data_IF_344861127754
#
_entry.id   IF_344861127754
#
_cell.length_a   1.000
_cell.length_b   1.000
_cell.length_c   1.000
_cell.angle_alpha   90.00
_cell.angle_beta   90.00
_cell.angle_gamma   90.00
#
_symmetry.space_group_name_H-M   'P 1'
#
loop_
_entity.id
_entity.type
_entity.pdbx_description
1 polymer ?
#
# COMPACT_ATOMS: atom_id res chain seq x y z
N UNK A 1 18.37 -8.68 -9.39
CA UNK A 1 16.62 -8.04 -9.78
C UNK A 1 16.01 -8.34 -8.52
N UNK A 2 16.71 -8.82 -7.51
CA UNK A 2 16.17 -9.25 -6.38
C UNK A 2 15.31 -8.31 -5.34
N UNK A 3 14.94 -7.27 -5.75
CA UNK A 3 14.05 -6.75 -4.28
C UNK A 3 13.44 -5.46 -5.27
N UNK A 4 13.24 -5.29 -6.30
CA UNK A 4 12.29 -4.44 -7.30
C UNK A 4 10.94 -4.41 -7.21
N UNK A 5 10.26 -3.19 -7.45
CA UNK A 5 8.90 -3.95 -7.26
C UNK A 5 7.99 -4.08 -8.98
N UNK A 6 7.21 -4.49 -9.39
CA UNK A 6 6.93 -4.47 -10.65
C UNK A 6 6.48 -3.33 -11.46
N UNK A 7 6.51 -1.70 -10.76
CA UNK A 7 6.50 -0.97 -11.11
C UNK A 7 7.67 -0.40 -11.49
N UNK A 8 8.60 -0.41 -10.87
CA UNK A 8 10.43 -0.32 -10.62
C UNK A 8 10.89 -1.12 -12.27
N UNK A 9 10.76 -2.08 -12.48
CA UNK A 9 11.09 -3.09 -13.53
C UNK A 9 10.41 -2.25 -14.66
N UNK A 10 9.29 -2.24 -14.56
CA UNK A 10 8.40 -1.52 -15.68
C UNK A 10 8.87 -0.01 -15.97
N UNK A 11 9.28 0.34 -15.18
CA UNK A 11 10.03 1.90 -15.35
C UNK A 11 11.19 2.19 -16.06
N UNK A 12 12.04 1.14 -15.41
CA UNK A 12 13.61 1.09 -15.91
C UNK A 12 14.08 0.42 -17.22
N UNK A 13 13.26 -0.58 -16.93
CA UNK A 13 13.27 -1.66 -18.97
C UNK A 13 12.77 -0.43 -20.10
N UNK A 14 11.44 0.17 -19.91
CA UNK A 14 11.16 1.19 -20.84
C UNK A 14 11.97 2.17 -20.78
N UNK A 15 12.71 2.39 -19.74
CA UNK A 15 13.73 3.30 -20.02
C UNK A 15 15.26 3.35 -20.76
N UNK A 16 15.43 2.09 -20.50
CA UNK A 16 16.61 1.21 -20.91
C UNK A 16 16.57 1.16 -22.40
N UNK A 17 15.44 0.72 -23.09
CA UNK A 17 14.49 0.91 -24.68
C UNK A 17 14.43 2.28 -25.22
N UNK A 18 14.67 3.16 -24.41
CA UNK A 18 14.80 4.71 -24.64
C UNK A 18 13.32 4.99 -25.17
N UNK A 19 12.10 4.47 -24.62
CA UNK A 19 10.70 4.33 -24.72
C UNK A 19 10.18 5.55 -23.56
N UNK A 20 9.04 6.36 -24.16
CA UNK A 20 8.08 7.16 -23.25
C UNK A 20 7.20 6.13 -22.62
N UNK A 21 6.04 6.77 -21.77
CA UNK A 21 5.54 6.26 -21.52
C UNK A 21 4.09 6.44 -22.10
N UNK A 22 4.64 7.23 -23.42
CA UNK A 22 3.25 7.16 -24.18
C UNK A 22 3.57 6.20 -25.12
N UNK A 23 4.76 5.47 -25.45
CA UNK A 23 4.91 4.84 -26.28
C UNK A 23 4.65 3.35 -25.78
N UNK A 24 4.99 2.90 -24.61
CA UNK A 24 4.64 1.67 -24.19
C UNK A 24 3.21 1.79 -23.95
N UNK A 25 2.53 2.73 -23.72
CA UNK A 25 0.80 2.78 -23.53
C UNK A 25 0.33 2.02 -24.88
N UNK A 26 1.04 3.45 -25.76
CA UNK A 26 0.52 2.52 -27.56
C UNK A 26 0.74 1.18 -28.11
N UNK A 27 1.88 0.44 -27.52
CA UNK A 27 2.47 -0.68 -28.01
C UNK A 27 1.57 -1.86 -27.13
N UNK A 28 1.08 -1.39 -25.70
CA UNK A 28 0.47 -1.90 -25.10
C UNK A 28 -1.55 -1.91 -25.04
N UNK A 29 -1.34 -0.99 -26.18
CA UNK A 29 -3.17 -0.45 -26.27
C UNK A 29 -3.98 -0.09 -24.47
N UNK A 30 -2.87 0.66 -24.25
CA UNK A 30 -3.37 0.98 -22.83
C UNK A 30 -2.92 2.66 -23.03
N UNK A 31 -3.82 3.59 -22.08
CA UNK A 31 -3.55 4.68 -21.72
C UNK A 31 -2.15 5.09 -20.90
N UNK A 32 -1.68 6.02 -21.47
CA UNK A 32 -1.03 6.88 -20.81
C UNK A 32 -0.57 7.09 -19.30
N UNK A 33 -1.73 7.37 -18.76
CA UNK A 33 -2.33 7.06 -17.19
C UNK A 33 -1.58 6.09 -16.71
N UNK A 34 -2.17 4.79 -17.31
CA UNK A 34 -2.50 3.58 -16.81
C UNK A 34 -1.00 3.18 -16.64
N UNK A 35 0.07 3.43 -17.89
CA UNK A 35 1.28 3.28 -17.52
C UNK A 35 2.02 3.51 -16.31
N UNK A 36 1.43 4.84 -16.12
CA UNK A 36 1.97 6.32 -15.14
C UNK A 36 1.88 5.66 -13.74
N UNK A 37 0.43 4.97 -13.81
CA UNK A 37 0.41 4.45 -12.41
C UNK A 37 0.99 2.66 -11.98
N UNK A 38 1.24 1.76 -12.99
CA UNK A 38 1.96 0.99 -13.00
C UNK A 38 3.26 1.10 -12.45
N UNK A 39 3.91 2.27 -13.35
CA UNK A 39 5.40 2.34 -12.62
C UNK A 39 5.78 3.27 -11.56
N UNK A 40 4.58 3.81 -10.88
CA UNK A 40 4.07 4.56 -9.35
C UNK A 40 3.94 3.40 -8.65
N UNK A 41 3.53 2.00 -8.98
CA UNK A 41 2.97 1.01 -7.90
C UNK A 41 1.66 1.41 -7.55
N UNK A 42 0.81 2.04 -8.16
CA UNK A 42 -1.15 2.58 -7.75
C UNK A 42 -1.60 1.53 -8.12
N UNK A 43 -1.45 0.97 -9.32
CA UNK A 43 -1.67 -0.30 -9.70
C UNK A 43 -1.26 -1.15 -10.94
N UNK A 44 -1.71 -2.37 -10.41
CA UNK A 44 -1.21 -3.68 -11.36
C UNK A 44 -1.18 -3.57 -12.86
N UNK A 45 -0.30 -4.37 -13.87
CA UNK A 45 -1.36 -4.56 -15.44
C UNK A 45 -1.79 -5.51 -14.68
N UNK A 46 -2.92 -5.84 -15.93
CA UNK A 46 -3.70 -6.76 -15.86
C UNK A 46 -3.09 -8.20 -15.74
N UNK A 47 -3.64 -9.43 -15.68
CA UNK A 47 -3.25 -10.67 -15.89
C UNK A 47 -2.45 -11.10 -17.21
N UNK A 48 -3.72 -10.90 -18.25
CA UNK A 48 -3.81 -11.16 -19.40
C UNK A 48 -2.63 -10.10 -20.51
N UNK A 49 -2.35 -8.90 -19.64
CA UNK A 49 -1.30 -8.31 -20.40
C UNK A 49 -0.01 -8.39 -20.21
N UNK A 50 -0.01 -9.42 -19.14
CA UNK A 50 1.78 -9.38 -18.27
C UNK A 50 2.44 -10.00 -19.70
N UNK A 51 1.99 -10.80 -20.44
CA UNK A 51 2.53 -11.47 -21.52
C UNK A 51 3.08 -10.86 -22.56
N UNK A 52 2.44 -9.67 -22.87
CA UNK A 52 2.70 -8.55 -24.15
C UNK A 52 3.69 -7.48 -23.40
N UNK A 53 3.56 -7.00 -22.09
CA UNK A 53 4.22 -6.45 -21.54
C UNK A 53 5.52 -7.20 -21.36
N UNK A 54 5.83 -8.44 -20.90
CA UNK A 54 6.80 -9.30 -21.17
C UNK A 54 7.68 -9.08 -22.58
N UNK A 55 6.90 -9.31 -23.41
CA UNK A 55 7.98 -9.32 -24.72
C UNK A 55 7.96 -7.81 -25.41
N UNK A 56 7.46 -6.92 -24.70
CA UNK A 56 8.06 -5.37 -25.33
C UNK A 56 8.72 -4.99 -24.51
N UNK A 57 8.62 -5.36 -23.19
CA UNK A 57 10.19 -4.78 -22.31
C UNK A 57 11.44 -6.16 -22.36
N UNK A 58 11.29 -6.93 -23.20
CA UNK A 58 12.23 -8.53 -23.32
C UNK A 58 12.47 -8.84 -22.02
N UNK A 59 11.97 -9.08 -21.17
CA UNK A 59 12.06 -9.65 -20.11
C UNK A 59 11.31 -10.94 -19.71
N UNK A 60 11.66 -11.97 -18.98
CA UNK A 60 10.55 -13.25 -18.57
C UNK A 60 9.67 -12.89 -17.78
N UNK A 61 7.99 -13.23 -18.52
CA UNK A 61 6.86 -13.35 -17.92
C UNK A 61 7.20 -13.90 -16.48
N UNK A 62 7.66 -15.04 -15.70
CA UNK A 62 7.75 -15.48 -14.44
C UNK A 62 8.37 -14.17 -13.40
N UNK A 63 10.08 -13.40 -14.33
CA UNK A 63 9.86 -12.28 -13.51
C UNK A 63 9.52 -10.81 -13.41
N UNK A 64 8.39 -10.58 -13.76
CA UNK A 64 7.36 -9.88 -13.98
C UNK A 64 6.26 -10.46 -12.87
N UNK A 65 5.97 -11.57 -12.97
CA UNK A 65 4.82 -12.47 -12.11
C UNK A 65 5.32 -12.57 -10.46
N UNK A 66 6.74 -12.56 -10.47
CA UNK A 66 7.76 -12.87 -8.91
C UNK A 66 7.25 -11.40 -8.39
N UNK A 67 7.51 -10.45 -8.93
CA UNK A 67 7.76 -9.28 -8.49
C UNK A 67 6.15 -8.56 -8.14
N UNK A 68 5.16 -9.08 -8.94
CA UNK A 68 4.36 -8.45 -8.78
C UNK A 68 3.42 -9.49 -7.78
N UNK A 69 3.73 -10.57 -7.39
CA UNK A 69 3.64 -11.44 -6.28
C UNK A 69 4.01 -11.16 -4.70
N UNK A 70 5.57 -10.57 -4.88
CA UNK A 70 6.21 -10.03 -4.03
C UNK A 70 5.62 -8.68 -3.14
N UNK A 71 5.24 -7.87 -4.27
CA UNK A 71 4.26 -6.59 -3.97
C UNK A 71 3.00 -7.01 -3.50
N UNK A 72 2.11 -7.91 -3.58
CA UNK A 72 0.78 -8.15 -3.51
C UNK A 72 1.09 -8.34 -1.44
N UNK A 73 1.83 -9.30 -1.08
CA UNK A 73 2.51 -10.01 -0.29
C UNK A 73 2.92 -8.71 0.68
N UNK A 74 3.77 -7.68 0.35
CA UNK A 74 3.82 -6.75 1.10
C UNK A 74 2.80 -5.63 1.38
N UNK A 75 1.92 -5.36 0.49
CA UNK A 75 0.32 -4.96 0.52
C UNK A 75 -0.21 -5.56 1.51
N UNK A 76 -0.08 -6.53 1.53
CA UNK A 76 -1.10 -7.64 2.42
C UNK A 76 -0.60 -7.73 4.17
N UNK A 77 0.98 -7.71 4.32
CA UNK A 77 1.40 -7.65 5.48
C UNK A 77 1.09 -6.10 6.36
N UNK A 78 1.69 -4.96 5.12
CA UNK A 78 1.04 -3.76 6.09
C UNK A 78 -0.60 -3.59 6.42
N UNK A 79 -1.38 -4.32 5.78
CA UNK A 79 -3.03 -3.95 6.00
C UNK A 79 -3.12 -5.02 6.81
N UNK A 80 -2.23 -5.83 7.15
CA UNK A 80 -2.54 -7.09 8.81
C UNK A 80 -1.90 -5.86 9.63
N UNK A 81 -1.25 -5.40 9.77
CA UNK A 81 -0.48 -4.97 10.51
C UNK A 81 -1.38 -3.27 11.04
N UNK A 82 -1.45 -2.80 10.58
CA UNK A 82 -2.67 -1.77 10.48
C UNK A 82 -3.94 -2.21 10.62
N UNK A 83 -4.23 -3.04 10.22
CA UNK A 83 -5.80 -3.63 10.95
C UNK A 83 -5.21 -4.46 12.12
N UNK A 84 -4.71 -4.67 12.98
CA UNK A 84 -4.75 -5.14 14.47
C UNK A 84 -3.83 -3.88 15.36
N UNK A 85 -3.02 -3.47 15.02
CA UNK A 85 -2.23 -2.51 15.92
C UNK A 85 -3.23 -1.28 15.86
N UNK A 86 -4.19 -0.99 14.75
CA UNK A 86 -4.90 0.34 15.45
C UNK A 86 -5.22 0.01 16.20
N UNK A 87 -6.64 -1.13 16.48
CA UNK A 87 -7.78 -1.21 17.43
C UNK A 87 -6.90 -1.64 18.90
N UNK A 88 -5.76 -2.60 18.75
CA UNK A 88 -4.94 -2.39 20.00
C UNK A 88 -4.63 -1.51 20.79
N UNK A 89 -3.96 -0.53 20.16
CA UNK A 89 -3.50 0.57 20.49
C UNK A 89 -4.51 1.21 21.17
N UNK A 90 -6.26 1.85 20.21
CA UNK A 90 -7.02 2.10 21.03
C UNK A 90 -7.70 1.46 22.64
N UNK A 91 -7.70 0.20 22.28
CA UNK A 91 -8.04 -0.23 23.51
C UNK A 91 -6.82 -0.14 25.09
N UNK A 92 -5.64 -0.18 24.36
CA UNK A 92 -4.48 0.19 25.60
C UNK A 92 -4.80 1.20 26.12
N UNK A 93 -4.77 2.33 25.40
CA UNK A 93 -5.10 4.15 25.52
C UNK A 93 -6.56 4.09 26.47
N UNK A 94 -7.44 3.71 26.00
CA UNK A 94 -8.65 3.19 26.58
C UNK A 94 -8.12 2.53 28.43
N UNK A 95 -8.26 1.49 28.36
CA UNK A 95 -7.63 1.45 30.10
C UNK A 95 -6.79 1.77 30.40
N UNK A 96 -5.80 2.66 29.86
CA UNK A 96 -5.15 3.44 30.58
C UNK A 96 -5.47 4.37 30.98
N UNK A 97 -6.02 5.54 30.50
CA UNK A 97 -7.12 6.65 31.02
C UNK A 97 -8.24 6.10 32.10
N UNK A 98 -8.66 4.70 32.14
CA UNK A 98 -9.59 4.28 33.15
C UNK A 98 -8.68 4.20 34.63
N UNK A 99 -7.63 3.35 34.58
CA UNK A 99 -7.36 3.20 35.75
C UNK A 99 -6.31 4.24 36.03
N UNK A 100 -5.71 5.31 35.33
CA UNK A 100 -5.37 6.23 35.66
C UNK A 100 -5.90 7.37 36.42
N UNK A 101 -7.32 7.01 36.11
CA UNK A 101 -8.22 8.29 36.70
C UNK A 101 -8.77 7.61 37.66
N UNK A 102 -8.77 6.64 37.92
CA UNK A 102 -9.42 5.57 39.25
C UNK A 102 -8.62 5.87 40.19
N UNK A 103 -7.03 5.94 39.93
CA UNK A 103 -5.88 6.30 40.66
C UNK A 103 -5.47 7.62 41.33
N UNK A 104 -6.30 8.95 40.28
CA UNK A 104 -6.02 10.12 40.61
C UNK A 104 -5.03 10.55 40.34
N UNK A 105 -3.91 10.19 39.53
CA UNK A 105 -2.93 10.76 38.89
C UNK A 105 -2.86 11.06 37.76
N UNK A 106 -3.53 11.23 37.24
CA UNK A 106 -3.90 12.44 35.89
C UNK A 106 -4.44 13.29 36.33
N UNK A 107 -4.50 14.36 35.71
CA UNK A 107 -4.92 15.95 35.62
C UNK A 107 -5.74 15.71 34.15
N UNK A 108 -7.05 16.08 34.66
CA UNK A 108 -8.30 16.10 33.67
C UNK A 108 -7.75 16.73 32.38
N UNK A 109 -6.68 17.64 31.94
CA UNK A 109 -6.53 17.68 30.68
C UNK A 109 -5.75 16.52 30.19
N UNK A 110 -5.54 16.28 30.90
CA UNK A 110 -3.71 14.98 30.34
C UNK A 110 -4.99 13.84 29.42
N UNK A 111 -6.00 13.89 30.46
CA UNK A 111 -7.05 12.79 30.25
C UNK A 111 -7.73 12.62 28.96
N UNK A 112 -8.29 13.60 28.99
CA UNK A 112 -8.85 14.02 27.62
C UNK A 112 -8.15 14.43 26.32
N UNK A 113 -6.63 14.44 26.65
CA UNK A 113 -6.17 14.39 25.56
C UNK A 113 -5.62 12.87 24.75
N UNK A 114 -5.47 12.22 25.87
CA UNK A 114 -5.59 10.48 25.49
C UNK A 114 -6.68 10.17 25.52
N UNK A 115 -8.01 9.98 26.00
CA UNK A 115 -9.49 9.96 25.13
C UNK A 115 -9.43 9.94 23.46
N UNK A 116 -9.24 11.24 23.27
CA UNK A 116 -9.01 11.84 21.69
C UNK A 116 -8.27 11.26 20.68
N UNK A 117 -7.29 10.97 21.15
CA UNK A 117 -5.95 9.99 20.65
C UNK A 117 -6.83 8.53 20.54
N UNK A 118 -7.45 8.24 21.62
CA UNK A 118 -8.10 6.69 21.52
C UNK A 118 -9.16 6.38 19.98
N UNK A 119 -9.86 7.62 20.62
CA UNK A 119 -11.25 7.81 19.47
C UNK A 119 -10.79 8.16 18.24
N UNK A 120 -9.89 9.00 17.86
CA UNK A 120 -9.35 9.27 16.69
C UNK A 120 -8.99 8.14 15.75
N UNK A 121 -7.91 7.16 16.58
CA UNK A 121 -7.17 5.92 15.96
C UNK A 121 -8.54 4.72 15.87
N UNK A 122 -9.59 4.74 16.62
CA UNK A 122 -11.08 3.81 16.23
C UNK A 122 -11.66 4.88 14.93
N UNK A 123 -11.76 5.72 15.16
CA UNK A 123 -12.52 6.24 14.07
C UNK A 123 -11.66 6.35 12.64
N UNK A 124 -10.34 6.07 12.31
CA UNK A 124 -9.77 6.12 11.02
C UNK A 124 -10.19 4.38 10.50
N UNK A 125 -9.25 3.19 11.67
CA UNK A 125 -9.83 2.58 11.61
C UNK A 125 -11.25 1.63 10.86
N UNK A 126 -12.24 2.44 11.42
CA UNK A 126 -13.54 2.33 11.02
C UNK A 126 -13.87 2.87 9.63
N UNK A 127 -13.78 4.08 9.51
CA UNK A 127 -13.50 4.47 8.25
C UNK A 127 -13.49 3.67 6.85
N UNK A 128 -12.00 3.24 7.48
CA UNK A 128 -10.84 1.88 6.84
C UNK A 128 -11.90 1.21 6.22
N UNK A 129 -12.63 0.37 7.20
CA UNK A 129 -13.14 -1.08 7.34
C UNK A 129 -14.53 -0.50 6.54
N UNK A 130 -14.94 0.49 6.28
CA UNK A 130 -16.49 0.72 5.58
C UNK A 130 -16.22 0.74 4.32
N UNK A 131 -15.25 1.09 3.52
CA UNK A 131 -14.73 0.87 2.08
C UNK A 131 -14.57 -0.63 1.81
N UNK A 132 -14.79 -1.96 2.37
CA UNK A 132 -14.74 -3.12 1.96
C UNK A 132 -16.01 -3.62 1.69
#
# INVERSE_FOLDING_TARGET
>A
MKNKTIGEIISELRKEKGMTQNDLAEKMNVTDKAVSKWERNLSCPDVNSIPKLAEILEISVEDLLNAQKRENESNGKVDEIVNTALPAVGLAMGVCVVVTSVLNQIDTKSAFILLGIGISAMAIYLLKNKDK
#
